data_IF_569603374658
#
_entry.id   IF_569603374658
#
_cell.length_a   1.000
_cell.length_b   1.000
_cell.length_c   1.000
_cell.angle_alpha   90.00
_cell.angle_beta   90.00
_cell.angle_gamma   90.00
#
_symmetry.space_group_name_H-M   'P 1'
#
loop_
_entity.id
_entity.type
_entity.pdbx_description
1 polymer ?
#
# COMPACT_ATOMS: atom_id res chain seq x y z
N UNK A 1 -19.99 27.24 -17.83
CA UNK A 1 -19.41 25.86 -17.93
C UNK A 1 -18.61 25.25 -17.00
N UNK A 2 -19.10 24.29 -16.28
CA UNK A 2 -17.83 23.50 -15.65
C UNK A 2 -17.20 22.31 -16.03
N UNK A 3 -15.67 22.68 -15.78
CA UNK A 3 -15.20 21.33 -16.66
C UNK A 3 -15.49 20.44 -15.96
N UNK A 4 -15.44 19.15 -17.15
CA UNK A 4 -16.27 17.88 -16.87
C UNK A 4 -14.84 16.71 -16.54
N UNK A 5 -14.51 16.42 -15.20
CA UNK A 5 -13.27 15.64 -14.56
C UNK A 5 -14.10 14.21 -15.21
N UNK A 6 -13.52 13.58 -15.71
CA UNK A 6 -13.46 12.47 -16.14
C UNK A 6 -12.81 10.83 -15.04
N UNK A 7 -12.99 11.32 -14.25
CA UNK A 7 -12.49 10.29 -12.89
C UNK A 7 -12.19 8.96 -13.81
N UNK A 8 -11.11 8.81 -14.32
CA UNK A 8 -11.22 7.28 -15.00
C UNK A 8 -10.23 6.00 -14.06
N UNK A 9 -10.50 6.45 -12.23
CA UNK A 9 -9.67 5.14 -11.94
C UNK A 9 -11.22 5.61 -10.71
N UNK A 10 -11.38 4.17 -10.13
CA UNK A 10 -11.91 3.77 -9.16
C UNK A 10 -11.25 4.17 -7.45
N UNK A 11 -10.19 4.11 -7.24
CA UNK A 11 -9.45 4.58 -6.63
C UNK A 11 -7.86 5.64 -6.80
N UNK A 12 -7.27 5.98 -5.90
CA UNK A 12 -6.36 6.95 -6.24
C UNK A 12 -4.87 5.57 -6.75
N UNK A 13 -4.13 5.87 -7.78
CA UNK A 13 -3.41 5.00 -8.61
C UNK A 13 -2.57 4.89 -7.87
N UNK A 14 -2.69 4.38 -6.54
CA UNK A 14 -1.22 3.86 -5.68
C UNK A 14 -1.95 2.12 -5.07
N UNK A 15 -0.86 1.56 -5.14
CA UNK A 15 -1.01 -0.30 -4.70
C UNK A 15 0.14 0.14 -3.35
N UNK A 16 -0.22 -0.19 -2.26
CA UNK A 16 0.92 0.08 -0.79
C UNK A 16 0.81 -1.48 -0.62
N UNK A 17 1.74 -1.99 -0.01
CA UNK A 17 2.30 -3.38 0.62
C UNK A 17 3.58 -3.02 1.71
N UNK A 18 3.34 -3.78 2.56
CA UNK A 18 4.64 -3.96 3.78
C UNK A 18 5.43 -5.44 3.31
N UNK A 19 6.46 -4.94 2.88
CA UNK A 19 7.45 -6.04 2.93
C UNK A 19 8.47 -5.75 3.04
N UNK A 20 9.59 -6.31 3.71
CA UNK A 20 10.65 -6.01 4.56
C UNK A 20 12.23 -6.15 3.07
N UNK A 21 11.49 -7.19 2.85
CA UNK A 21 13.14 -7.73 1.56
C UNK A 21 12.02 -9.02 0.77
N UNK A 22 11.81 -8.22 -0.53
CA UNK A 22 11.10 -8.58 -1.30
C UNK A 22 11.77 -10.23 -2.64
N UNK A 23 13.03 -10.21 -2.25
CA UNK A 23 13.62 -11.25 -2.62
C UNK A 23 13.93 -12.76 -2.16
N UNK A 24 14.19 -12.21 -0.69
CA UNK A 24 13.74 -13.44 0.30
C UNK A 24 12.37 -14.56 -0.09
N UNK A 25 11.41 -13.67 -0.89
CA UNK A 25 9.74 -14.01 -1.27
C UNK A 25 9.74 -13.90 -2.40
N UNK A 26 10.36 -15.40 -3.45
CA UNK A 26 10.38 -15.35 -4.55
C UNK A 26 8.60 -15.83 -5.24
N UNK A 27 8.04 -16.37 -4.45
CA UNK A 27 6.54 -16.74 -4.08
C UNK A 27 5.47 -15.37 -4.30
N UNK A 28 5.90 -14.49 -3.43
CA UNK A 28 5.56 -12.86 -3.44
C UNK A 28 5.75 -12.23 -4.36
N UNK A 29 6.63 -12.37 -4.40
CA UNK A 29 7.12 -11.40 -5.68
C UNK A 29 6.88 -11.84 -7.40
N UNK A 30 6.43 -12.81 -7.26
CA UNK A 30 5.77 -13.07 -8.38
C UNK A 30 4.19 -12.55 -8.40
N UNK A 31 3.47 -12.04 -6.97
CA UNK A 31 2.13 -11.27 -7.20
C UNK A 31 2.06 -10.01 -7.37
N UNK A 32 3.15 -9.68 -6.58
CA UNK A 32 3.41 -8.16 -6.62
C UNK A 32 4.12 -8.18 -8.48
N UNK A 33 4.48 -8.64 -9.06
CA UNK A 33 4.81 -8.48 -10.44
C UNK A 33 3.30 -8.85 -11.25
N UNK A 34 2.55 -9.91 -11.36
CA UNK A 34 1.27 -9.95 -11.65
C UNK A 34 0.61 -8.65 -11.11
N UNK A 35 0.76 -8.76 -9.91
CA UNK A 35 -0.08 -7.29 -9.77
C UNK A 35 0.23 -5.80 -10.68
N UNK A 36 1.04 -5.64 -10.64
CA UNK A 36 1.84 -4.33 -11.53
C UNK A 36 1.44 -4.58 -12.56
N UNK A 37 1.46 -5.77 -13.52
CA UNK A 37 1.28 -5.99 -15.08
C UNK A 37 -0.31 -6.10 -14.99
N UNK A 38 -1.13 -6.30 -14.10
CA UNK A 38 -2.90 -6.13 -14.42
C UNK A 38 -3.10 -4.49 -14.34
N UNK A 39 -2.33 -3.96 -13.18
CA UNK A 39 -2.78 -2.35 -12.87
C UNK A 39 -2.00 -1.73 -13.64
N UNK A 40 -1.47 -1.50 -15.08
CA UNK A 40 -0.78 -0.58 -15.88
C UNK A 40 -0.54 0.98 -14.65
N UNK A 41 -1.72 1.17 -14.75
CA UNK A 41 -2.29 2.66 -14.83
C UNK A 41 -1.82 2.97 -13.17
N UNK A 42 -1.55 1.85 -11.91
CA UNK A 42 -1.27 1.87 -10.55
C UNK A 42 0.33 1.85 -10.16
N UNK A 43 0.95 3.31 -9.77
CA UNK A 43 2.19 3.18 -9.25
C UNK A 43 2.35 2.05 -7.96
N UNK A 44 2.80 0.80 -8.11
CA UNK A 44 3.30 0.06 -6.75
C UNK A 44 4.02 -0.20 -5.82
N UNK A 45 4.01 0.06 -4.52
CA UNK A 45 4.63 1.06 -3.54
C UNK A 45 4.87 -0.15 -2.55
N UNK A 46 6.62 -0.25 -2.51
CA UNK A 46 6.67 -1.48 -1.35
C UNK A 46 7.26 -0.58 -0.37
N UNK A 47 6.90 -1.21 1.30
CA UNK A 47 7.19 -0.40 2.20
C UNK A 47 8.20 -1.47 3.29
N UNK A 48 9.38 -1.37 3.52
CA UNK A 48 9.62 -2.18 4.88
C UNK A 48 9.45 -1.90 5.95
N UNK A 49 10.10 -2.42 7.25
CA UNK A 49 9.95 -1.80 8.46
C UNK A 49 10.27 -0.50 8.92
N UNK A 50 11.41 -0.19 8.17
CA UNK A 50 12.29 1.13 8.17
C UNK A 50 11.69 2.50 7.69
N UNK A 51 11.25 2.11 6.30
CA UNK A 51 10.45 2.92 5.30
C UNK A 51 9.12 3.29 6.03
N UNK A 52 8.43 2.61 6.66
CA UNK A 52 7.08 2.40 7.68
C UNK A 52 7.42 3.70 8.92
N UNK A 53 8.17 2.96 9.41
CA UNK A 53 8.68 3.84 10.64
C UNK A 53 8.85 5.09 10.05
N UNK A 54 9.85 5.81 8.97
CA UNK A 54 10.02 6.95 8.54
C UNK A 54 8.76 7.66 8.03
N UNK A 55 7.68 6.95 7.25
CA UNK A 55 6.31 7.52 7.13
C UNK A 55 5.81 8.08 8.60
N UNK A 56 5.69 7.21 9.16
CA UNK A 56 4.91 7.35 10.77
C UNK A 56 5.41 8.43 11.82
N UNK A 57 6.81 8.43 11.54
CA UNK A 57 7.66 9.95 11.94
C UNK A 57 7.48 11.19 11.18
N UNK A 58 7.45 10.92 10.34
CA UNK A 58 7.27 12.33 9.41
C UNK A 58 5.72 12.73 8.88
N UNK A 59 5.10 11.79 8.77
CA UNK A 59 3.38 12.13 8.52
C UNK A 59 2.61 12.11 9.27
N UNK A 60 2.58 11.43 10.77
CA UNK A 60 1.86 11.47 11.88
C UNK A 60 2.76 11.28 13.23
N UNK A 61 3.56 12.17 13.70
CA UNK A 61 4.55 12.52 14.24
C UNK A 61 3.64 12.11 15.81
N UNK A 62 2.63 12.23 15.90
CA UNK A 62 1.51 11.66 16.84
C UNK A 62 1.10 10.77 17.55
N UNK A 63 1.37 10.06 16.41
CA UNK A 63 1.12 8.51 16.24
C UNK A 63 2.60 7.18 16.42
N UNK A 64 3.53 7.98 16.95
CA UNK A 64 4.97 7.66 16.23
C UNK A 64 5.33 6.71 17.75
N UNK A 65 4.97 7.21 18.68
CA UNK A 65 5.24 6.68 20.01
C UNK A 65 4.35 5.64 20.46
N UNK A 66 3.33 5.21 19.66
CA UNK A 66 1.90 4.25 19.53
C UNK A 66 2.49 3.26 18.10
N UNK A 67 2.76 3.64 17.78
CA UNK A 67 3.65 3.04 16.42
C UNK A 67 4.65 2.08 17.01
N UNK A 68 5.58 2.81 17.41
CA UNK A 68 7.10 1.63 18.20
C UNK A 68 6.71 1.01 19.23
N UNK A 69 5.81 1.43 20.40
CA UNK A 69 5.61 0.48 21.31
C UNK A 69 4.55 -1.03 20.90
N UNK A 70 4.15 -0.94 19.47
CA UNK A 70 3.53 -2.18 19.17
C UNK A 70 4.11 -3.01 19.25
N UNK A 71 4.05 -4.38 19.81
CA UNK A 71 4.38 -5.52 20.42
C UNK A 71 5.03 -6.42 19.23
N UNK A 72 4.00 -6.20 18.23
CA UNK A 72 4.41 -7.60 17.08
C UNK A 72 4.09 -6.75 16.28
N UNK A 73 4.93 -7.28 15.03
CA UNK A 73 4.79 -6.71 13.00
C UNK A 73 3.45 -6.70 12.78
N UNK A 74 2.87 -7.66 13.00
CA UNK A 74 1.15 -7.49 12.34
C UNK A 74 0.64 -6.61 12.61
N UNK A 75 0.64 -6.15 14.06
CA UNK A 75 0.21 -4.73 14.44
C UNK A 75 0.81 -3.63 13.71
N UNK A 76 1.77 -3.41 14.09
CA UNK A 76 2.29 -1.96 13.01
C UNK A 76 2.19 -2.57 11.62
N UNK A 77 1.91 -3.28 10.79
CA UNK A 77 1.33 -3.32 9.24
C UNK A 77 -0.02 -3.22 9.39
N UNK A 78 -0.93 -3.60 10.59
CA UNK A 78 -2.34 -2.99 10.44
C UNK A 78 -2.41 -1.49 10.50
N UNK A 79 -1.77 -1.19 12.03
CA UNK A 79 -2.05 0.72 11.49
C UNK A 79 -1.10 1.25 10.86
N UNK A 80 -0.14 0.98 10.24
CA UNK A 80 0.62 1.25 8.80
C UNK A 80 -0.62 1.62 7.53
N UNK A 81 -1.17 0.74 7.72
CA UNK A 81 -2.45 0.25 6.26
C UNK A 81 -3.06 1.18 6.38
N UNK A 82 -3.93 1.69 7.94
CA UNK A 82 -4.53 2.62 8.26
C UNK A 82 -4.59 3.57 7.85
N UNK A 83 -3.15 4.41 8.16
CA UNK A 83 -2.46 5.72 7.93
C UNK A 83 -2.05 6.00 6.53
N UNK A 84 -1.32 4.65 5.91
CA UNK A 84 -1.30 5.26 4.52
C UNK A 84 -2.21 5.41 3.60
N UNK A 85 -3.17 4.68 3.50
CA UNK A 85 -4.66 4.96 3.10
C UNK A 85 -5.21 6.32 3.46
N UNK A 86 -5.42 6.77 4.36
CA UNK A 86 -5.65 7.44 5.21
C UNK A 86 -5.12 9.04 4.51
N UNK A 87 -3.83 8.60 4.40
CA UNK A 87 -2.94 9.74 3.76
C UNK A 87 -3.01 9.59 2.16
N UNK A 88 -2.95 8.95 1.30
CA UNK A 88 -2.80 8.70 0.09
C UNK A 88 -4.36 8.31 -0.62
N UNK A 89 -5.41 7.87 0.11
CA UNK A 89 -6.23 7.00 -0.40
C UNK A 89 -5.60 5.49 -0.99
N UNK A 90 -6.02 5.29 -1.94
CA UNK A 90 -5.69 4.19 -2.95
C UNK A 90 -5.73 2.50 -2.38
N UNK A 91 -5.40 1.37 -2.83
CA UNK A 91 -5.40 0.10 -2.30
C UNK A 91 -4.23 -0.45 -1.99
N UNK A 92 -4.40 -0.82 -0.53
CA UNK A 92 -3.50 -1.64 0.26
C UNK A 92 -3.96 -3.15 -0.13
N UNK A 93 -2.68 -4.23 -0.35
CA UNK A 93 -2.51 -5.60 -0.62
C UNK A 93 -1.71 -6.08 0.70
N UNK A 94 -2.04 -7.43 1.18
CA UNK A 94 -0.92 -8.33 1.90
C UNK A 94 0.17 -8.53 1.16
N UNK A 95 0.55 -9.11 1.42
CA UNK A 95 2.38 -9.28 0.40
C UNK A 95 1.94 -10.64 -0.15
N UNK A 96 1.32 -11.58 0.33
CA UNK A 96 0.80 -13.10 -0.28
C UNK A 96 -0.76 -12.66 -1.04
N UNK A 97 -0.81 -11.51 -1.19
CA UNK A 97 -2.32 -10.82 -2.18
C UNK A 97 -1.84 -10.59 -3.58
N UNK A 98 -2.79 -11.57 -4.51
CA UNK A 98 -2.33 -11.56 -5.60
C UNK A 98 -3.78 -10.50 -6.45
N UNK A 99 -3.41 -10.01 -7.71
CA UNK A 99 -3.88 -9.35 -8.26
C UNK A 99 -4.91 -10.26 -9.22
N UNK A 100 -6.16 -11.15 -9.39
CA UNK A 100 -6.86 -12.02 -10.23
C UNK A 100 -7.54 -10.76 -11.21
N UNK A 101 -7.93 -9.99 -11.45
CA UNK A 101 -8.43 -8.95 -12.26
C UNK A 101 -8.16 -6.92 -11.67
N UNK A 102 -7.96 -6.86 -12.79
CA UNK A 102 -7.53 -5.20 -12.62
C UNK A 102 -8.78 -4.63 -11.69
N UNK A 103 -8.14 -3.79 -10.92
CA UNK A 103 -8.83 -2.97 -9.40
C UNK A 103 -9.84 -1.94 -10.17
N UNK A 104 -9.27 -1.55 -11.18
CA UNK A 104 -10.60 -0.49 -12.01
C UNK A 104 -11.97 -1.69 -12.12
N UNK A 105 -12.02 -2.34 -12.41
CA UNK A 105 -12.99 -3.63 -12.65
C UNK A 105 -13.49 -4.26 -10.96
N UNK A 106 -12.92 -3.53 -9.86
CA UNK A 106 -13.93 -4.08 -8.71
C UNK A 106 -14.75 -3.37 -8.26
N UNK A 107 -16.03 -3.35 -9.16
CA UNK A 107 -17.43 -3.02 -8.90
C UNK A 107 -18.66 -3.70 -9.97
#
# INVERSE_FOLDING_TARGET
>A
MSPTTNYSTLFPPFIFRTINKLEDHPKEKSYVIGCQQQNKSYKQMLYNDHSCLDFVSQQYPEFLDVYTTLPRKVMKADMWRLLILHHYGGVYLDMDCECKKPIDEWG
#
